data_IF_787271641753
#
_entry.id   IF_787271641753
#
_cell.length_a   1.000
_cell.length_b   1.000
_cell.length_c   1.000
_cell.angle_alpha   90.00
_cell.angle_beta   90.00
_cell.angle_gamma   90.00
#
_symmetry.space_group_name_H-M   'P 1'
#
loop_
_entity.id
_entity.type
_entity.pdbx_description
1 polymer ?
#
# COMPACT_ATOMS: atom_id res chain seq x y z
N UNK A 1 -33.13 12.21 34.24
CA UNK A 1 -32.86 13.83 33.95
C UNK A 1 -31.30 13.87 34.09
N UNK A 2 -30.84 12.60 33.90
CA UNK A 2 -29.09 12.53 33.88
C UNK A 2 -28.35 11.87 32.85
N UNK A 3 -29.41 11.35 31.46
CA UNK A 3 -28.59 10.90 30.41
C UNK A 3 -28.69 11.46 29.76
N UNK A 4 -28.87 13.05 29.74
CA UNK A 4 -29.23 13.93 28.57
C UNK A 4 -28.16 15.17 28.17
N UNK A 5 -26.99 15.00 29.06
CA UNK A 5 -26.05 15.39 29.23
C UNK A 5 -24.57 15.46 28.55
N UNK A 6 -24.67 14.25 28.12
CA UNK A 6 -23.84 12.77 27.74
C UNK A 6 -23.39 12.88 25.70
N UNK A 7 -24.64 13.03 25.22
CA UNK A 7 -24.86 12.86 24.07
C UNK A 7 -24.63 13.96 22.74
N UNK A 8 -24.98 14.94 23.83
CA UNK A 8 -24.78 16.44 23.06
C UNK A 8 -23.36 16.41 22.16
N UNK A 9 -22.55 16.31 22.91
CA UNK A 9 -20.98 16.80 22.92
C UNK A 9 -20.13 15.65 21.82
N UNK A 10 -20.73 14.83 21.81
CA UNK A 10 -20.30 13.80 20.68
C UNK A 10 -21.24 13.67 19.40
N UNK A 11 -22.56 14.02 19.17
CA UNK A 11 -22.85 14.28 18.03
C UNK A 11 -22.31 15.92 17.13
N UNK A 12 -22.41 16.98 17.96
CA UNK A 12 -21.74 17.62 17.59
C UNK A 12 -20.20 17.67 17.18
N UNK A 13 -19.08 16.33 17.69
CA UNK A 13 -18.07 16.22 17.14
C UNK A 13 -18.14 15.57 15.84
N UNK A 14 -18.83 14.36 16.05
CA UNK A 14 -19.16 14.07 14.23
C UNK A 14 -20.19 14.71 13.30
N UNK A 15 -20.38 15.69 14.13
CA UNK A 15 -21.18 16.96 12.93
C UNK A 15 -20.32 17.68 12.27
N UNK A 16 -19.14 18.13 12.86
CA UNK A 16 -18.26 19.08 12.53
C UNK A 16 -17.71 18.31 11.51
N UNK A 17 -16.98 17.08 11.84
CA UNK A 17 -16.25 15.96 10.84
C UNK A 17 -16.85 15.88 9.45
N UNK A 18 -18.44 15.63 9.68
CA UNK A 18 -19.19 15.85 8.64
C UNK A 18 -19.19 17.02 7.68
N UNK A 19 -19.42 18.26 8.21
CA UNK A 19 -19.29 19.20 7.65
C UNK A 19 -17.84 19.56 6.89
N UNK A 20 -16.96 19.33 7.75
CA UNK A 20 -15.37 19.51 6.92
C UNK A 20 -15.24 18.67 5.09
N UNK A 21 -15.76 17.23 5.81
CA UNK A 21 -15.69 17.05 4.37
C UNK A 21 -16.27 16.97 3.15
N UNK A 22 -17.83 17.83 3.57
CA UNK A 22 -18.59 18.03 2.98
C UNK A 22 -18.22 19.24 1.95
N UNK A 23 -17.87 20.14 2.84
CA UNK A 23 -17.41 21.36 2.46
C UNK A 23 -15.89 21.50 1.49
N UNK A 24 -15.07 20.10 1.93
CA UNK A 24 -13.83 19.83 0.78
C UNK A 24 -14.49 19.11 -0.43
N UNK A 25 -15.52 18.70 -0.45
CA UNK A 25 -15.77 17.51 -1.82
C UNK A 25 -16.82 18.66 -2.32
N UNK A 26 -17.36 19.66 -1.84
CA UNK A 26 -17.79 20.24 -2.30
C UNK A 26 -17.62 21.81 -3.12
N UNK A 27 -15.87 22.60 -2.44
CA UNK A 27 -15.07 23.06 -3.38
C UNK A 27 -14.26 22.07 -4.19
N UNK A 28 -14.19 20.73 -4.09
CA UNK A 28 -13.17 19.91 -5.63
C UNK A 28 -14.75 19.74 -7.00
N UNK A 29 -15.47 19.89 -6.14
CA UNK A 29 -17.01 19.83 -7.76
C UNK A 29 -17.18 21.10 -7.83
N UNK A 30 -16.88 22.38 -7.31
CA UNK A 30 -16.51 23.11 -7.72
C UNK A 30 -15.52 23.16 -8.81
N UNK A 31 -14.29 23.48 -8.13
CA UNK A 31 -13.42 23.45 -9.37
C UNK A 31 -13.11 22.46 -10.50
N UNK A 32 -14.05 21.14 -9.98
CA UNK A 32 -13.88 20.25 -11.39
C UNK A 32 -14.82 21.34 -12.42
N UNK A 33 -15.83 21.58 -12.19
CA UNK A 33 -16.90 22.11 -12.92
C UNK A 33 -16.20 23.52 -13.50
N UNK A 34 -15.08 24.47 -12.98
CA UNK A 34 -14.59 25.39 -13.42
C UNK A 34 -13.90 24.94 -14.46
N UNK A 35 -12.90 23.93 -14.39
CA UNK A 35 -11.99 23.51 -15.37
C UNK A 35 -12.91 22.90 -16.74
N UNK A 36 -13.37 22.38 -16.59
CA UNK A 36 -14.69 21.77 -17.65
C UNK A 36 -15.21 23.14 -17.90
N UNK A 37 -15.61 23.87 -17.78
CA UNK A 37 -16.01 25.14 -18.61
C UNK A 37 -15.37 26.02 -18.80
N UNK A 38 -13.70 26.09 -18.40
CA UNK A 38 -12.38 26.38 -19.04
C UNK A 38 -12.04 25.96 -20.49
N UNK A 39 -11.79 24.41 -20.23
CA UNK A 39 -11.91 23.58 -21.60
C UNK A 39 -12.77 23.68 -23.07
N UNK A 40 -13.72 24.09 -22.67
CA UNK A 40 -15.12 24.42 -23.52
C UNK A 40 -14.86 25.64 -24.38
N UNK A 41 -14.89 26.49 -23.28
CA UNK A 41 -14.28 27.90 -23.55
C UNK A 41 -12.87 28.20 -24.58
N UNK A 42 -11.78 27.84 -24.40
CA UNK A 42 -10.84 27.54 -24.74
C UNK A 42 -11.24 26.84 -26.13
N UNK A 43 -12.18 25.59 -26.65
CA UNK A 43 -12.06 24.89 -27.84
C UNK A 43 -13.09 25.81 -28.64
N UNK A 44 -13.97 26.66 -27.86
CA UNK A 44 -14.66 27.72 -28.56
C UNK A 44 -14.23 28.56 -29.45
N UNK A 45 -12.86 29.40 -28.54
CA UNK A 45 -11.86 30.50 -29.00
C UNK A 45 -11.08 29.85 -30.49
N UNK A 46 -10.97 28.91 -30.10
CA UNK A 46 -10.29 27.78 -31.21
C UNK A 46 -10.71 27.97 -32.83
N UNK A 47 -12.12 27.63 -32.44
CA UNK A 47 -12.67 27.45 -33.59
C UNK A 47 -13.12 28.89 -34.41
N UNK A 48 -13.14 30.42 -33.59
CA UNK A 48 -13.88 31.57 -33.77
C UNK A 48 -12.36 32.36 -34.23
N UNK A 49 -11.32 31.53 -34.32
CA UNK A 49 -9.79 31.99 -34.96
C UNK A 49 -9.72 31.25 -36.24
N UNK A 50 -10.05 30.43 -36.67
CA UNK A 50 -9.75 29.74 -37.73
C UNK A 50 -10.86 30.37 -38.99
N UNK A 51 -12.22 30.70 -38.50
CA UNK A 51 -13.07 31.44 -39.68
C UNK A 51 -12.78 32.64 -40.17
N UNK A 52 -11.72 33.20 -39.55
CA UNK A 52 -11.43 34.88 -40.27
C UNK A 52 -10.66 35.19 -41.23
N UNK A 53 -10.09 34.15 -41.74
CA UNK A 53 -8.48 34.44 -42.45
C UNK A 53 -9.00 34.47 -44.00
N UNK A 54 -10.02 35.29 -44.36
CA UNK A 54 -10.17 35.53 -46.18
C UNK A 54 -11.08 36.84 -46.06
N UNK A 55 -10.54 37.88 -46.57
CA UNK A 55 -11.05 38.66 -47.12
C UNK A 55 -10.96 40.09 -46.98
N UNK A 56 -10.52 40.93 -48.28
CA UNK A 56 -9.74 42.41 -48.06
C UNK A 56 -8.38 42.28 -48.27
N UNK A 57 -7.37 42.94 -48.89
CA UNK A 57 -8.18 43.46 -50.33
C UNK A 57 -6.83 44.13 -50.48
N UNK A 58 -6.01 44.91 -51.27
CA UNK A 58 -5.89 46.12 -52.45
C UNK A 58 -4.91 46.94 -51.57
N UNK A 59 -3.79 47.43 -52.88
CA UNK A 59 -3.03 48.51 -53.25
C UNK A 59 -1.87 48.62 -52.10
N UNK A 60 -0.89 49.12 -52.49
CA UNK A 60 -0.19 49.45 -53.81
C UNK A 60 1.07 50.29 -53.36
N UNK A 61 2.18 50.17 -54.52
CA UNK A 61 3.57 50.97 -54.78
C UNK A 61 4.87 50.48 -53.82
N UNK A 62 5.69 49.98 -54.84
CA UNK A 62 7.27 51.00 -54.60
C UNK A 62 8.14 50.67 -53.69
N UNK A 63 9.09 49.62 -53.77
CA UNK A 63 10.23 49.88 -54.90
C UNK A 63 11.49 48.90 -54.23
N UNK A 64 12.02 48.57 -55.01
CA UNK A 64 13.55 48.25 -55.25
C UNK A 64 13.88 46.61 -55.12
N UNK A 65 14.00 45.81 -56.17
CA UNK A 65 15.51 45.51 -56.99
C UNK A 65 16.18 44.30 -55.86
N UNK A 66 16.02 43.27 -55.92
CA UNK A 66 17.26 42.05 -56.56
C UNK A 66 16.73 41.09 -57.20
N UNK A 67 17.29 40.79 -58.29
CA UNK A 67 17.44 39.45 -59.22
C UNK A 67 17.35 38.17 -58.65
N UNK A 68 16.43 37.54 -59.22
CA UNK A 68 17.16 36.48 -60.04
C UNK A 68 17.97 36.00 -60.28
N UNK A 69 17.72 34.20 -59.92
CA UNK A 69 17.04 33.37 -60.63
C UNK A 69 17.48 32.06 -59.91
N UNK A 70 16.51 30.84 -59.91
CA UNK A 70 16.26 29.98 -60.53
C UNK A 70 15.40 29.06 -60.16
N UNK A 71 14.09 29.07 -61.05
CA UNK A 71 13.23 28.02 -61.69
C UNK A 71 13.61 26.80 -61.73
N UNK A 72 13.53 25.63 -61.89
CA UNK A 72 12.01 25.30 -61.68
C UNK A 72 11.95 23.64 -61.92
N UNK A 73 10.62 23.29 -62.10
CA UNK A 73 10.32 21.79 -62.85
C UNK A 73 9.97 20.84 -61.71
N UNK A 74 9.05 19.89 -61.21
CA UNK A 74 8.03 19.63 -61.97
C UNK A 74 7.12 18.58 -60.99
N UNK A 75 6.02 18.95 -61.07
CA UNK A 75 4.83 17.82 -60.75
C UNK A 75 4.71 16.74 -61.92
N UNK A 76 4.50 15.42 -61.50
CA UNK A 76 3.69 14.58 -61.73
C UNK A 76 3.69 13.38 -60.79
N UNK A 77 2.19 12.90 -60.13
CA UNK A 77 1.64 12.77 -60.08
C UNK A 77 1.46 10.55 -60.74
N UNK A 78 0.74 9.99 -59.80
CA UNK A 78 0.23 8.43 -59.71
C UNK A 78 1.30 7.55 -59.75
N UNK A 79 1.56 6.26 -59.48
CA UNK A 79 1.44 5.31 -59.68
C UNK A 79 1.35 3.82 -58.44
N UNK A 80 0.20 3.46 -57.78
CA UNK A 80 0.10 1.85 -57.16
C UNK A 80 1.06 1.25 -58.02
N UNK A 81 1.78 0.65 -57.27
CA UNK A 81 2.03 -1.18 -57.50
C UNK A 81 2.46 -1.94 -56.16
N UNK A 82 1.86 -2.53 -56.19
CA UNK A 82 2.24 -4.30 -55.35
C UNK A 82 3.64 -5.04 -55.91
N UNK A 83 4.31 -5.70 -55.18
CA UNK A 83 4.44 -7.04 -55.48
C UNK A 83 4.57 -7.82 -54.38
N UNK A 84 4.07 -8.60 -53.83
CA UNK A 84 4.51 -9.89 -54.46
C UNK A 84 5.33 -10.55 -54.10
N UNK A 85 5.09 -11.50 -52.71
CA UNK A 85 6.03 -12.85 -52.89
C UNK A 85 7.97 -13.10 -52.83
N UNK A 86 8.12 -13.31 -52.13
CA UNK A 86 9.38 -14.02 -51.77
C UNK A 86 9.64 -14.88 -50.49
N UNK A 87 9.79 -16.32 -51.09
CA UNK A 87 9.42 -17.34 -50.28
C UNK A 87 11.16 -17.63 -50.06
N UNK A 88 11.90 -17.42 -48.75
CA UNK A 88 13.38 -17.55 -48.27
C UNK A 88 13.41 -18.47 -46.63
N UNK A 89 13.34 -19.92 -46.70
CA UNK A 89 13.41 -20.40 -45.07
C UNK A 89 15.54 -19.98 -45.59
N UNK A 90 14.98 -19.62 -44.31
CA UNK A 90 16.74 -18.97 -44.35
C UNK A 90 16.93 -20.22 -42.71
N UNK A 91 17.90 -21.56 -43.28
CA UNK A 91 18.26 -22.55 -42.24
C UNK A 91 19.69 -22.30 -41.21
N UNK A 92 19.03 -22.02 -40.05
CA UNK A 92 20.16 -21.31 -39.02
C UNK A 92 20.76 -22.54 -38.57
N UNK A 93 22.46 -22.52 -39.49
CA UNK A 93 23.09 -23.39 -38.75
C UNK A 93 23.99 -22.77 -37.32
N UNK A 94 23.90 -23.45 -36.01
CA UNK A 94 24.69 -23.47 -35.41
C UNK A 94 25.81 -23.92 -35.87
N UNK A 95 27.24 -23.59 -35.63
CA UNK A 95 28.35 -23.93 -35.45
C UNK A 95 28.89 -24.79 -34.21
N UNK A 96 28.78 -25.75 -33.68
CA UNK A 96 29.09 -26.58 -32.78
C UNK A 96 30.73 -26.67 -32.95
N UNK A 97 31.50 -26.24 -31.91
CA UNK A 97 32.95 -26.23 -32.13
C UNK A 97 33.56 -25.61 -31.04
N UNK A 98 33.61 -26.12 -29.69
CA UNK A 98 34.80 -25.89 -29.03
C UNK A 98 34.40 -26.39 -27.48
N UNK A 99 34.61 -27.65 -27.41
CA UNK A 99 35.07 -28.37 -26.19
C UNK A 99 36.47 -28.09 -25.90
N UNK A 100 36.95 -27.37 -25.05
CA UNK A 100 38.22 -28.50 -23.84
C UNK A 100 38.88 -27.27 -23.18
N UNK A 101 38.23 -26.80 -21.71
CA UNK A 101 39.36 -26.74 -20.85
C UNK A 101 38.25 -26.83 -19.39
N UNK A 102 39.24 -28.09 -19.04
CA UNK A 102 38.78 -29.42 -17.62
C UNK A 102 39.74 -28.07 -16.47
N UNK A 103 39.22 -28.56 -15.14
CA UNK A 103 39.35 -28.30 -14.06
C UNK A 103 40.28 -27.52 -13.46
N UNK A 104 39.56 -26.54 -12.75
CA UNK A 104 39.92 -26.16 -11.27
C UNK A 104 39.09 -25.59 -10.74
N UNK A 105 38.67 -26.63 -9.66
CA UNK A 105 37.33 -26.57 -8.66
C UNK A 105 38.28 -26.40 -7.84
N UNK A 106 38.56 -25.36 -7.03
CA UNK A 106 39.19 -24.74 -5.65
C UNK A 106 37.97 -24.51 -4.75
N UNK A 107 37.91 -25.75 -3.91
CA UNK A 107 37.48 -26.12 -2.78
C UNK A 107 37.12 -24.51 -1.96
N UNK A 108 36.22 -23.84 -1.94
CA UNK A 108 36.50 -22.51 -0.51
C UNK A 108 36.02 -23.48 0.73
N UNK A 109 36.86 -23.26 1.56
CA UNK A 109 36.39 -24.15 3.06
C UNK A 109 35.19 -23.20 3.95
N UNK A 110 34.28 -23.86 4.79
CA UNK A 110 33.04 -23.12 5.12
C UNK A 110 34.07 -22.04 6.12
N UNK A 111 32.94 -20.77 6.53
CA UNK A 111 33.51 -20.29 7.52
C UNK A 111 33.56 -21.13 8.98
N UNK A 112 34.69 -20.57 9.71
CA UNK A 112 35.14 -21.18 10.89
C UNK A 112 34.38 -20.37 11.88
N UNK A 113 33.44 -21.17 12.36
CA UNK A 113 32.57 -20.08 13.89
C UNK A 113 33.79 -19.41 14.09
N UNK A 114 32.96 -17.89 14.63
CA UNK A 114 33.93 -17.17 15.52
C UNK A 114 33.64 -17.26 17.01
N UNK A 115 34.48 -18.03 17.37
CA UNK A 115 34.37 -17.77 18.84
C UNK A 115 33.90 -16.71 19.43
N UNK A 116 32.72 -17.23 20.22
CA UNK A 116 32.27 -15.91 21.18
C UNK A 116 33.69 -16.02 22.72
N UNK A 117 34.28 -15.23 22.86
CA UNK A 117 34.81 -14.54 23.84
C UNK A 117 33.33 -13.95 24.88
N UNK A 118 33.23 -14.77 25.86
CA UNK A 118 32.33 -14.40 27.36
C UNK A 118 32.93 -13.72 27.72
N UNK A 119 32.12 -12.25 27.70
CA UNK A 119 32.67 -10.87 28.59
C UNK A 119 31.87 -11.12 29.90
N UNK A 120 32.82 -11.75 30.92
CA UNK A 120 32.54 -11.99 32.10
C UNK A 120 32.28 -10.54 32.60
N UNK A 121 30.87 -10.13 33.02
CA UNK A 121 30.50 -9.11 34.01
C UNK A 121 30.16 -8.93 35.23
N UNK A 122 31.28 -8.80 36.18
CA UNK A 122 31.04 -8.36 37.23
C UNK A 122 29.92 -7.95 38.15
N UNK A 123 29.32 -9.08 38.70
CA UNK A 123 27.83 -8.01 39.69
C UNK A 123 28.23 -7.08 40.98
N UNK A 124 28.38 -5.76 40.70
CA UNK A 124 28.47 -4.79 41.49
C UNK A 124 27.21 -4.66 42.06
N UNK A 125 26.96 -4.94 43.42
CA UNK A 125 26.08 -4.14 44.65
C UNK A 125 24.81 -3.12 43.61
N UNK A 126 23.58 -3.91 43.50
CA UNK A 126 22.32 -2.43 43.76
C UNK A 126 21.19 -2.53 44.89
N UNK A 127 22.06 -2.27 45.39
CA UNK A 127 21.03 -1.79 47.02
C UNK A 127 20.14 -1.32 46.97
N UNK A 128 18.86 -2.06 47.48
CA UNK A 128 17.87 -1.77 47.04
C UNK A 128 16.93 -1.55 48.26
N UNK A 129 17.39 -1.05 49.73
CA UNK A 129 16.03 -0.98 50.62
C UNK A 129 15.54 0.35 50.84
N UNK A 130 14.31 0.43 50.50
CA UNK A 130 13.38 1.22 51.20
C UNK A 130 11.97 1.52 50.23
N UNK A 131 11.05 0.52 50.86
CA UNK A 131 9.77 0.42 50.98
C UNK A 131 8.57 -0.36 52.26
N UNK A 132 8.35 1.00 52.45
CA UNK A 132 7.74 0.54 53.72
C UNK A 132 5.91 -0.05 53.40
N UNK A 133 5.47 -0.74 54.47
CA UNK A 133 4.07 -1.63 53.90
C UNK A 133 2.96 -0.53 54.24
N UNK A 134 1.99 -0.25 53.70
CA UNK A 134 1.30 0.91 54.36
C UNK A 134 -0.17 -0.02 54.00
N UNK A 135 -0.77 -0.69 55.49
CA UNK A 135 -2.28 -1.51 55.67
C UNK A 135 -2.99 -0.69 55.13
N UNK A 136 -4.27 -0.66 54.15
CA UNK A 136 -5.41 -0.47 54.85
C UNK A 136 -6.32 -1.22 54.86
N UNK A 137 -6.80 -1.42 56.31
CA UNK A 137 -8.11 -1.99 56.91
C UNK A 137 -9.51 -2.00 56.12
N UNK A 138 -10.04 -3.15 55.93
CA UNK A 138 -11.35 -3.39 55.35
C UNK A 138 -12.33 -2.27 56.45
N UNK A 139 -13.75 -2.09 55.77
CA UNK A 139 -14.88 -2.96 56.24
C UNK A 139 -16.07 -3.07 55.34
N UNK A 140 -16.43 -4.46 55.78
CA UNK A 140 -17.57 -4.94 55.28
C UNK A 140 -18.98 -3.97 55.47
N UNK A 141 -19.96 -4.39 55.71
CA UNK A 141 -21.17 -4.30 54.05
C UNK A 141 -22.05 -3.77 54.61
N UNK A 142 -23.22 -3.19 53.31
CA UNK A 142 -24.34 -3.12 53.87
C UNK A 142 -25.67 -2.92 52.37
N UNK A 143 -26.34 -4.24 53.09
CA UNK A 143 -27.48 -4.61 52.19
C UNK A 143 -28.28 -3.25 51.31
N UNK A 144 -28.49 -3.02 50.11
CA UNK A 144 -29.51 -2.61 49.83
C UNK A 144 -30.38 -3.60 48.88
N UNK A 145 -31.97 -3.86 49.54
CA UNK A 145 -32.84 -4.22 48.69
C UNK A 145 -33.70 -3.61 48.32
N UNK A 146 -33.84 -4.00 46.61
CA UNK A 146 -35.24 -3.02 46.31
C UNK A 146 -35.19 -3.43 44.43
N UNK A 147 -36.55 -4.16 44.39
CA UNK A 147 -37.24 -3.98 43.39
C UNK A 147 -37.17 -3.83 41.85
N UNK A 148 -37.26 -5.41 41.37
CA UNK A 148 -38.16 -5.62 39.75
C UNK A 148 -38.14 -4.51 38.91
N UNK A 149 -37.63 -4.19 37.48
CA UNK A 149 -38.16 -4.35 36.79
C UNK A 149 -37.55 -4.77 35.00
N UNK A 150 -38.48 -5.76 34.57
CA UNK A 150 -38.13 -6.55 33.55
C UNK A 150 -38.83 -5.26 31.58
N UNK A 151 -38.49 -5.93 31.20
CA UNK A 151 -37.42 -5.63 30.25
C UNK A 151 -37.62 -4.50 29.12
N UNK A 152 -36.27 -4.03 28.34
CA UNK A 152 -36.03 -4.01 26.92
C UNK A 152 -35.26 -4.25 26.36
N UNK A 153 -35.49 -5.41 25.54
CA UNK A 153 -34.10 -6.59 24.58
C UNK A 153 -33.89 -5.41 23.84
N UNK A 154 -32.77 -4.71 23.72
CA UNK A 154 -31.52 -4.16 22.95
C UNK A 154 -30.88 -4.93 22.64
N UNK A 155 -30.64 -6.32 21.81
CA UNK A 155 -29.71 -7.28 21.68
C UNK A 155 -29.15 -6.03 20.71
N UNK A 156 -27.67 -5.70 21.45
CA UNK A 156 -26.64 -4.96 20.94
C UNK A 156 -25.84 -6.08 20.32
N UNK A 157 -25.74 -6.94 18.79
CA UNK A 157 -24.95 -7.59 17.96
C UNK A 157 -23.34 -7.09 17.71
N UNK A 158 -22.55 -7.50 18.97
CA UNK A 158 -21.43 -6.77 18.51
C UNK A 158 -20.94 -7.69 17.80
N UNK A 159 -20.85 -7.37 16.45
CA UNK A 159 -20.43 -7.47 15.40
C UNK A 159 -19.08 -7.63 14.98
N UNK A 160 -18.10 -8.50 15.21
CA UNK A 160 -16.76 -8.82 14.92
C UNK A 160 -16.49 -8.64 13.90
N UNK A 161 -15.54 -7.64 13.10
CA UNK A 161 -15.79 -6.53 12.22
C UNK A 161 -14.92 -8.04 11.31
N UNK A 162 -15.51 -9.23 10.78
CA UNK A 162 -14.92 -9.73 9.90
C UNK A 162 -14.44 -9.50 8.72
N UNK A 163 -13.54 -9.96 7.87
CA UNK A 163 -13.21 -9.10 6.01
C UNK A 163 -14.44 -9.86 5.58
N UNK A 164 -14.73 -8.91 4.91
CA UNK A 164 -16.16 -9.42 4.14
C UNK A 164 -16.22 -10.87 3.19
N UNK A 165 -16.67 -11.42 3.93
CA UNK A 165 -17.19 -13.05 3.55
C UNK A 165 -16.78 -13.36 2.07
N UNK A 166 -16.00 -14.22 1.38
CA UNK A 166 -15.92 -14.29 0.21
C UNK A 166 -17.05 -14.43 -0.93
N UNK A 167 -17.68 -13.80 -1.81
CA UNK A 167 -18.94 -13.59 -2.29
C UNK A 167 -18.83 -14.89 -3.60
N UNK A 168 -19.82 -15.14 -3.94
CA UNK A 168 -19.81 -15.65 -5.69
C UNK A 168 -20.36 -14.49 -6.26
N UNK A 169 -19.40 -13.98 -7.19
CA UNK A 169 -19.59 -12.89 -8.68
C UNK A 169 -19.98 -13.70 -9.39
N UNK A 170 -20.75 -12.97 -10.08
CA UNK A 170 -21.57 -13.63 -11.49
C UNK A 170 -21.31 -12.90 -12.66
N UNK A 171 -21.05 -13.08 -13.75
CA UNK A 171 -20.83 -12.27 -15.03
C UNK A 171 -22.10 -11.84 -15.33
N UNK A 172 -22.41 -10.65 -16.41
CA UNK A 172 -23.72 -10.19 -17.03
C UNK A 172 -24.53 -11.19 -17.58
N UNK A 173 -23.91 -12.52 -18.34
CA UNK A 173 -24.25 -13.72 -18.90
C UNK A 173 -25.05 -14.38 -17.51
N UNK A 174 -24.51 -14.58 -17.18
CA UNK A 174 -24.89 -15.59 -15.82
C UNK A 174 -24.45 -16.66 -15.77
N UNK A 175 -23.56 -17.05 -16.76
CA UNK A 175 -22.42 -18.72 -17.00
C UNK A 175 -21.47 -19.08 -16.56
N UNK A 176 -21.17 -17.75 -15.96
CA UNK A 176 -19.55 -17.87 -15.23
C UNK A 176 -19.97 -17.36 -13.83
N UNK A 177 -19.32 -17.98 -12.99
CA UNK A 177 -19.41 -17.95 -11.67
C UNK A 177 -17.99 -17.64 -11.02
N UNK A 178 -17.97 -17.13 -10.22
CA UNK A 178 -16.57 -17.05 -8.95
C UNK A 178 -16.53 -16.60 -7.63
N UNK A 179 -16.29 -17.39 -6.84
CA UNK A 179 -15.88 -17.45 -5.79
C UNK A 179 -14.69 -16.27 -5.22
N UNK A 180 -14.84 -14.98 -4.93
CA UNK A 180 -14.01 -14.30 -4.32
C UNK A 180 -14.51 -13.22 -3.03
N UNK A 181 -13.44 -12.37 -3.29
CA UNK A 181 -13.10 -11.28 -1.89
C UNK A 181 -13.19 -10.40 -2.68
N UNK A 182 -13.52 -9.13 -2.16
CA UNK A 182 -13.58 -8.08 -2.92
C UNK A 182 -12.36 -7.11 -2.70
N UNK A 183 -11.22 -6.87 -3.10
CA UNK A 183 -10.31 -5.88 -2.20
C UNK A 183 -10.31 -4.75 -2.54
N UNK A 184 -11.05 -4.23 -3.79
CA UNK A 184 -11.07 -2.40 -4.54
C UNK A 184 -11.98 -2.87 -5.64
N UNK A 185 -12.96 -1.16 -5.88
CA UNK A 185 -13.07 -1.08 -7.09
C UNK A 185 -13.36 0.40 -7.38
N UNK A 186 -13.51 0.57 -8.98
CA UNK A 186 -13.32 1.92 -9.13
C UNK A 186 -14.44 2.16 -10.32
N UNK A 187 -14.86 3.38 -10.80
CA UNK A 187 -15.65 3.31 -11.88
C UNK A 187 -16.10 2.41 -12.46
N UNK A 188 -15.33 1.98 -13.40
CA UNK A 188 -15.33 0.91 -14.49
C UNK A 188 -14.53 -0.55 -14.35
N UNK A 189 -13.60 -0.72 -13.34
CA UNK A 189 -12.77 -2.08 -12.75
C UNK A 189 -13.60 -2.52 -11.05
N UNK A 190 -13.05 -3.57 -11.27
CA UNK A 190 -13.20 -4.55 -9.72
C UNK A 190 -12.13 -5.43 -9.41
N UNK A 191 -11.50 -5.40 -8.96
CA UNK A 191 -10.58 -6.07 -8.65
C UNK A 191 -10.52 -6.87 -7.59
N UNK A 192 -10.81 -8.64 -7.50
CA UNK A 192 -11.47 -8.97 -6.80
C UNK A 192 -10.03 -10.26 -6.50
N UNK A 193 -10.01 -10.81 -5.37
CA UNK A 193 -9.24 -12.13 -5.26
C UNK A 193 -9.82 -13.43 -5.09
N UNK A 194 -9.27 -14.23 -5.64
CA UNK A 194 -9.80 -15.42 -5.95
C UNK A 194 -9.74 -16.48 -4.48
N UNK A 195 -10.86 -16.91 -3.61
CA UNK A 195 -10.93 -17.38 -2.41
C UNK A 195 -10.10 -19.01 -2.55
N UNK A 196 -10.04 -19.38 -3.49
CA UNK A 196 -9.06 -21.02 -3.92
C UNK A 196 -7.46 -20.67 -3.68
N UNK A 197 -7.08 -19.72 -4.39
CA UNK A 197 -5.33 -19.65 -4.99
C UNK A 197 -5.20 -18.57 -4.70
N UNK A 198 -5.95 -17.37 -3.78
CA UNK A 198 -5.48 -16.12 -3.52
C UNK A 198 -4.96 -15.30 -5.10
N UNK A 199 -4.93 -15.57 -6.34
CA UNK A 199 -4.98 -15.01 -7.44
C UNK A 199 -5.80 -13.87 -7.38
N UNK A 200 -5.16 -12.64 -7.83
CA UNK A 200 -5.41 -11.25 -7.87
C UNK A 200 -6.50 -11.36 -9.63
N UNK A 201 -7.66 -10.86 -9.73
CA UNK A 201 -8.08 -10.84 -11.26
C UNK A 201 -8.70 -9.68 -11.34
N UNK A 202 -8.69 -8.58 -12.41
CA UNK A 202 -9.79 -7.10 -12.50
C UNK A 202 -10.67 -7.71 -13.53
N UNK A 203 -12.11 -7.53 -13.38
CA UNK A 203 -13.10 -7.26 -13.77
C UNK A 203 -13.61 -6.31 -14.32
N UNK A 204 -14.26 -5.82 -15.49
CA UNK A 204 -14.87 -4.55 -15.87
C UNK A 204 -15.91 -4.69 -14.86
N UNK A 205 -16.40 -3.64 -14.59
CA UNK A 205 -17.88 -3.76 -14.12
C UNK A 205 -18.89 -3.55 -15.01
N UNK A 206 -18.82 -3.18 -16.17
CA UNK A 206 -19.94 -3.70 -17.07
C UNK A 206 -20.15 -5.22 -17.30
N UNK A 207 -19.15 -6.15 -17.00
CA UNK A 207 -18.97 -7.25 -17.25
C UNK A 207 -19.81 -8.49 -15.84
N UNK A 208 -19.79 -7.77 -14.94
CA UNK A 208 -20.46 -8.08 -14.00
C UNK A 208 -22.52 -8.17 -14.03
N UNK A 209 -22.82 -8.75 -13.14
CA UNK A 209 -24.22 -9.41 -13.03
C UNK A 209 -24.82 -8.11 -12.63
N UNK A 210 -25.92 -7.38 -12.41
CA UNK A 210 -26.86 -6.05 -11.95
C UNK A 210 -26.50 -6.24 -10.82
N UNK A 211 -26.53 -7.53 -10.30
CA UNK A 211 -27.33 -7.40 -8.40
C UNK A 211 -25.36 -7.27 -7.86
N UNK A 212 -24.92 -8.05 -8.71
CA UNK A 212 -23.21 -7.63 -7.87
C UNK A 212 -22.92 -6.25 -8.24
N UNK A 213 -23.07 -5.45 -9.33
CA UNK A 213 -23.37 -4.00 -10.00
C UNK A 213 -23.97 -3.15 -8.67
N UNK A 214 -24.77 -3.67 -8.12
CA UNK A 214 -26.18 -3.35 -7.06
C UNK A 214 -25.03 -3.24 -5.42
N UNK A 215 -24.11 -4.53 -5.18
CA UNK A 215 -23.73 -4.68 -4.41
C UNK A 215 -22.50 -3.12 -4.02
N UNK A 216 -21.96 -2.99 -5.38
CA UNK A 216 -20.58 -2.68 -5.11
C UNK A 216 -21.07 -0.84 -5.21
N UNK A 217 -22.25 -0.13 -5.24
CA UNK A 217 -23.13 0.48 -4.81
C UNK A 217 -23.40 0.55 -3.24
N UNK A 218 -23.14 -0.68 -2.67
CA UNK A 218 -24.02 -0.70 -1.30
C UNK A 218 -22.75 0.18 -0.51
N UNK A 219 -23.19 0.32 0.68
CA UNK A 219 -22.48 1.23 2.08
C UNK A 219 -21.35 -0.04 2.32
N UNK A 220 -21.85 -1.51 2.35
CA UNK A 220 -21.08 -2.17 3.00
C UNK A 220 -19.67 -2.42 1.83
N UNK A 221 -19.95 -2.58 0.89
CA UNK A 221 -18.52 -3.05 -0.38
C UNK A 221 -17.96 -1.72 -0.56
N UNK A 222 -18.39 -0.80 -0.10
CA UNK A 222 -17.17 0.73 0.22
C UNK A 222 -16.78 0.40 1.01
N UNK A 223 -17.74 0.47 2.67
CA UNK A 223 -16.95 0.10 3.77
C UNK A 223 -15.68 -0.72 3.76
N UNK A 224 -16.29 -1.93 3.28
CA UNK A 224 -15.07 -3.26 3.36
C UNK A 224 -13.64 -2.48 2.43
N UNK A 225 -13.96 -1.77 1.28
CA UNK A 225 -13.18 -1.13 0.33
C UNK A 225 -12.12 -0.78 0.68
N UNK A 226 -12.68 0.51 1.72
CA UNK A 226 -12.54 1.87 2.55
C UNK A 226 -11.23 0.82 3.73
N UNK A 227 -11.85 -0.23 4.50
CA UNK A 227 -11.00 -0.71 5.02
C UNK A 227 -9.96 -1.31 4.70
N UNK A 228 -10.04 -1.95 3.57
CA UNK A 228 -8.91 -2.92 3.20
C UNK A 228 -7.72 -2.11 2.06
N UNK A 229 -8.20 -1.32 1.94
CA UNK A 229 -7.37 -0.37 0.73
C UNK A 229 -6.74 0.78 1.99
N UNK A 230 -7.26 1.00 3.04
CA UNK A 230 -6.92 2.16 3.88
C UNK A 230 -6.21 1.54 4.84
N UNK A 231 -5.89 0.08 5.14
CA UNK A 231 -5.19 -0.62 5.89
C UNK A 231 -3.88 -0.25 5.65
N UNK A 232 -3.01 0.18 6.40
CA UNK A 232 -1.35 0.36 6.46
C UNK A 232 -0.82 -0.99 5.91
N UNK A 233 -0.17 -0.72 5.00
CA UNK A 233 0.62 -2.31 4.74
C UNK A 233 2.39 -1.76 5.22
N UNK A 234 3.08 -2.95 5.44
CA UNK A 234 4.43 -3.31 6.09
C UNK A 234 5.44 -3.21 5.15
N UNK A 235 6.00 -2.46 4.64
CA UNK A 235 7.44 -2.27 3.41
C UNK A 235 8.66 -2.75 4.56
N UNK A 236 9.29 -2.82 3.51
CA UNK A 236 10.79 -3.25 3.95
C UNK A 236 12.00 -2.86 3.01
N UNK A 237 12.33 -1.84 3.69
CA UNK A 237 13.60 -1.53 3.10
C UNK A 237 14.48 -2.50 2.81
N UNK A 238 15.61 -2.27 1.88
CA UNK A 238 16.98 -2.74 1.27
C UNK A 238 17.78 -2.59 2.66
N UNK A 239 18.06 -2.00 3.78
CA UNK A 239 18.60 -1.86 4.38
C UNK A 239 17.43 -2.78 6.02
N UNK A 240 16.18 -2.99 5.43
CA UNK A 240 16.18 -4.24 6.59
C UNK A 240 14.95 -3.34 7.45
N UNK A 241 14.96 -1.76 7.40
CA UNK A 241 14.01 -1.09 8.38
C UNK A 241 12.87 -1.17 7.51
N UNK A 242 11.42 -1.42 8.58
CA UNK A 242 10.54 -1.44 8.31
C UNK A 242 9.42 -0.28 8.22
N UNK A 243 8.74 0.47 7.50
CA UNK A 243 8.05 1.37 7.41
C UNK A 243 6.86 0.92 7.14
N UNK A 244 5.63 1.36 7.77
CA UNK A 244 4.39 1.22 7.75
C UNK A 244 3.71 2.48 6.55
N UNK A 245 2.88 2.09 6.16
CA UNK A 245 2.22 3.12 5.16
C UNK A 245 1.74 2.82 4.14
N UNK A 246 0.78 3.48 3.02
CA UNK A 246 -0.04 3.05 2.20
C UNK A 246 0.40 3.38 0.75
N UNK A 247 0.84 2.46 0.08
CA UNK A 247 1.07 3.07 -1.42
C UNK A 247 -0.03 3.83 -1.76
N UNK A 248 -0.05 4.98 -2.83
CA UNK A 248 -0.65 5.53 -3.39
C UNK A 248 -0.98 5.71 -4.82
N UNK A 249 0.63 5.94 -5.19
CA UNK A 249 0.56 6.33 -7.35
C UNK A 249 2.16 5.41 -7.31
N UNK A 250 2.76 5.18 -8.53
CA UNK A 250 4.14 5.46 -8.96
C UNK A 250 4.57 6.96 -9.16
N UNK A 251 5.81 6.99 -9.49
CA UNK A 251 6.20 8.35 -9.75
C UNK A 251 7.40 8.11 -10.39
N UNK A 252 8.03 9.23 -11.51
CA UNK A 252 8.99 9.49 -11.61
C UNK A 252 9.48 10.59 -11.53
N UNK A 253 10.65 10.58 -11.04
CA UNK A 253 10.85 12.36 -10.97
C UNK A 253 12.25 12.37 -10.86
N UNK A 254 13.16 13.81 -11.11
CA UNK A 254 14.12 14.20 -11.13
C UNK A 254 14.47 14.84 -9.87
N UNK A 255 15.59 14.27 -9.20
CA UNK A 255 15.94 14.99 -7.94
C UNK A 255 17.42 15.48 -8.00
N UNK A 256 17.27 17.33 -8.26
CA UNK A 256 18.58 18.09 -8.79
C UNK A 256 19.23 19.06 -7.17
N UNK A 257 20.18 18.32 -7.11
CA UNK A 257 20.68 19.18 -5.72
C UNK A 257 21.96 20.15 -6.45
N UNK A 258 21.57 21.15 -5.94
CA UNK A 258 22.86 22.59 -6.21
C UNK A 258 23.40 23.67 -4.79
N UNK A 259 24.21 23.77 -4.82
CA UNK A 259 24.10 24.55 -3.65
C UNK A 259 24.68 26.11 -4.63
N UNK A 260 23.83 26.85 -3.95
CA UNK A 260 23.84 28.50 -3.38
C UNK A 260 24.07 29.11 -2.78
N UNK A 261 25.11 29.71 -2.69
CA UNK A 261 25.45 31.03 -1.33
C UNK A 261 26.04 30.37 -0.39
N UNK A 262 26.55 29.02 -0.16
CA UNK A 262 26.92 28.01 0.71
C UNK A 262 25.63 26.87 1.42
N UNK A 263 24.96 27.55 0.60
CA UNK A 263 23.46 26.81 1.20
C UNK A 263 23.04 25.76 0.03
N UNK A 264 22.53 24.06 0.83
CA UNK A 264 22.44 22.98 -0.47
C UNK A 264 20.48 23.09 0.00
N UNK A 265 20.55 23.21 -1.60
CA UNK A 265 19.14 22.96 -1.96
C UNK A 265 18.61 21.82 -2.78
N UNK A 266 17.54 20.78 -2.83
CA UNK A 266 16.86 19.79 -3.52
C UNK A 266 15.62 20.61 -4.29
N UNK A 267 15.98 20.44 -5.71
CA UNK A 267 14.70 20.81 -6.19
C UNK A 267 14.42 22.67 -5.89
N UNK A 268 15.18 23.50 -5.57
CA UNK A 268 14.74 24.46 -5.62
C UNK A 268 14.71 25.06 -4.27
N UNK A 269 14.18 24.09 -2.88
CA UNK A 269 14.16 23.95 -1.81
C UNK A 269 15.20 23.84 -0.85
N UNK A 270 15.13 25.05 -0.08
CA UNK A 270 16.60 24.67 0.62
C UNK A 270 16.73 23.01 1.56
N UNK A 271 17.67 22.57 1.56
CA UNK A 271 17.79 21.36 2.51
C UNK A 271 17.31 21.06 3.93
N UNK A 272 17.65 22.15 4.53
CA UNK A 272 17.06 22.31 5.83
C UNK A 272 15.67 22.10 6.34
N UNK A 273 14.71 22.77 4.85
CA UNK A 273 13.46 22.77 5.20
C UNK A 273 12.87 21.89 4.48
N UNK A 274 13.52 20.86 4.17
CA UNK A 274 12.68 19.34 3.94
C UNK A 274 12.08 18.89 4.79
N UNK A 275 11.02 17.72 5.29
CA UNK A 275 11.05 16.69 6.41
C UNK A 275 12.19 15.92 6.73
N UNK A 276 12.62 15.66 7.61
CA UNK A 276 13.44 14.63 8.22
C UNK A 276 13.60 13.47 7.43
N UNK A 277 12.88 13.01 7.18
CA UNK A 277 12.81 11.29 6.24
C UNK A 277 12.74 11.86 4.80
N UNK A 278 12.58 12.63 3.80
CA UNK A 278 13.06 13.30 2.63
C UNK A 278 14.50 14.07 2.85
N UNK A 279 15.05 13.96 3.90
CA UNK A 279 16.34 14.56 4.73
C UNK A 279 17.77 13.08 3.77
N UNK A 280 17.02 12.08 4.81
CA UNK A 280 17.86 10.78 4.28
C UNK A 280 17.52 10.07 3.09
N UNK A 281 16.51 10.43 2.40
CA UNK A 281 15.86 9.96 0.70
C UNK A 281 17.35 10.48 0.40
N UNK A 282 17.03 11.56 0.10
CA UNK A 282 18.42 12.14 -0.64
C UNK A 282 20.00 12.16 -0.73
N UNK A 283 20.03 11.45 0.71
CA UNK A 283 21.40 10.75 1.33
C UNK A 283 21.20 9.34 0.45
N UNK A 284 20.63 8.53 0.67
CA UNK A 284 20.74 7.34 0.12
C UNK A 284 20.48 7.02 -1.45
N UNK A 285 19.74 8.27 -2.02
CA UNK A 285 19.92 8.79 -3.42
C UNK A 285 21.57 9.04 -4.13
N UNK A 286 22.23 9.76 -3.42
CA UNK A 286 23.55 10.02 -3.92
C UNK A 286 24.01 8.58 -3.08
N UNK A 287 24.33 8.08 -2.59
CA UNK A 287 25.33 6.52 -1.93
C UNK A 287 24.93 5.85 -3.29
N UNK A 288 23.44 5.71 -3.62
CA UNK A 288 23.25 4.64 -4.64
C UNK A 288 23.97 5.59 -6.08
N UNK A 289 23.36 6.28 -6.76
CA UNK A 289 24.01 6.93 -7.79
C UNK A 289 25.26 7.24 -7.74
N UNK A 290 26.42 7.50 -7.13
CA UNK A 290 27.57 8.15 -6.69
C UNK A 290 28.54 7.18 -5.83
N UNK A 291 27.66 5.93 -5.54
CA UNK A 291 28.67 5.10 -4.41
C UNK A 291 29.68 5.74 -3.43
N UNK A 292 28.71 6.82 -2.76
CA UNK A 292 29.81 7.43 -1.72
C UNK A 292 28.97 7.13 -0.64
N UNK A 293 29.76 7.01 0.71
CA UNK A 293 28.66 7.11 2.27
C UNK A 293 28.62 8.19 2.24
N UNK A 294 27.47 8.69 3.32
CA UNK A 294 27.27 9.89 3.87
C UNK A 294 26.33 9.39 4.98
N UNK A 295 26.74 9.40 5.99
CA UNK A 295 26.47 9.41 7.22
C UNK A 295 25.93 10.70 8.01
N UNK A 296 26.38 11.59 7.55
CA UNK A 296 25.63 12.97 7.89
C UNK A 296 25.20 13.99 7.40
N UNK A 297 25.24 15.44 7.54
CA UNK A 297 24.53 16.39 7.01
C UNK A 297 25.80 16.98 6.37
N UNK A 298 26.71 17.13 7.03
CA UNK A 298 28.29 17.58 7.09
C UNK A 298 29.46 16.91 5.13
N UNK A 299 28.80 15.57 5.42
CA UNK A 299 28.96 14.81 4.41
C UNK A 299 28.53 14.89 2.61
N UNK A 300 27.54 14.99 3.28
CA UNK A 300 26.91 15.62 1.51
C UNK A 300 26.95 16.90 1.43
N UNK A 301 26.94 17.94 2.87
CA UNK A 301 27.81 19.32 2.10
C UNK A 301 29.19 18.97 1.06
N UNK A 302 30.05 18.31 2.50
CA UNK A 302 31.34 18.42 1.23
C UNK A 302 31.40 17.92 0.15
N UNK A 303 30.32 16.79 -0.25
CA UNK A 303 30.17 16.19 -1.63
C UNK A 303 29.58 17.01 -2.70
N UNK A 304 28.85 17.81 -2.30
CA UNK A 304 28.05 18.95 -3.36
C UNK A 304 28.82 20.13 -3.04
N UNK A 305 30.43 20.49 -2.13
CA UNK A 305 30.86 21.31 -2.53
C UNK A 305 32.33 20.72 -3.32
N UNK A 306 32.20 19.79 -3.31
CA UNK A 306 33.46 19.36 -4.50
C UNK A 306 32.64 19.38 -6.19
N UNK A 307 31.42 19.54 -6.23
CA UNK A 307 30.57 19.45 -7.61
C UNK A 307 31.18 21.28 -7.83
N UNK A 308 31.71 22.25 -7.52
CA UNK A 308 31.81 23.57 -8.18
C UNK A 308 30.64 24.11 -8.40
N UNK A 309 29.74 23.99 -7.95
CA UNK A 309 28.45 24.74 -8.09
C UNK A 309 27.46 24.18 -9.37
N UNK A 310 28.48 23.02 -10.21
CA UNK A 310 27.01 22.38 -11.38
C UNK A 310 26.11 21.43 -10.33
N UNK A 311 25.11 21.75 -11.06
CA UNK A 311 23.67 21.27 -10.22
C UNK A 311 23.82 19.43 -10.39
N UNK A 312 23.51 19.00 -9.64
CA UNK A 312 23.15 16.95 -10.02
C UNK A 312 22.23 16.63 -10.18
N UNK A 313 21.70 16.26 -11.60
CA UNK A 313 20.57 15.55 -11.46
C UNK A 313 20.40 14.53 -11.09
N UNK A 314 19.47 13.83 -10.53
CA UNK A 314 19.50 12.16 -10.20
C UNK A 314 18.02 11.94 -11.15
N UNK A 315 17.93 11.00 -11.57
CA UNK A 315 16.54 10.38 -11.97
C UNK A 315 16.11 9.25 -11.15
N UNK A 316 15.18 9.39 -10.55
CA UNK A 316 14.30 8.79 -9.69
C UNK A 316 12.92 8.21 -10.17
N UNK A 317 13.09 6.80 -10.08
CA UNK A 317 11.63 5.74 -9.73
C UNK A 317 11.44 5.55 -8.50
N UNK A 318 10.01 5.32 -8.43
CA UNK A 318 9.67 5.07 -6.79
C UNK A 318 8.22 4.91 -6.82
N UNK A 319 7.74 4.53 -5.51
CA UNK A 319 6.33 4.59 -5.43
C UNK A 319 5.83 6.16 -4.45
N UNK A 320 4.56 6.49 -4.42
CA UNK A 320 4.09 7.26 -3.28
C UNK A 320 3.88 7.20 -2.12
N UNK A 321 4.38 6.66 -1.39
CA UNK A 321 3.80 6.01 0.02
C UNK A 321 3.24 7.15 0.96
N UNK A 322 1.85 7.27 1.64
CA UNK A 322 1.14 8.01 2.68
C UNK A 322 1.51 7.29 3.89
N UNK A 323 1.78 8.17 4.80
CA UNK A 323 2.48 7.73 6.12
C UNK A 323 1.19 8.32 7.01
N UNK A 324 1.53 7.65 8.37
CA UNK A 324 0.83 7.91 9.21
C UNK A 324 -0.55 9.41 9.29
N UNK A 325 0.14 10.38 9.54
CA UNK A 325 0.10 11.87 9.16
C UNK A 325 -0.42 12.54 8.05
N UNK A 326 -0.89 11.35 7.08
CA UNK A 326 -1.73 11.84 5.38
C UNK A 326 -0.66 12.76 4.98
N UNK A 327 0.75 12.58 5.27
CA UNK A 327 1.43 12.86 4.05
C UNK A 327 2.25 11.65 3.44
N UNK A 328 2.44 12.63 2.31
CA UNK A 328 2.33 11.36 1.14
C UNK A 328 4.27 11.87 0.65
N UNK A 329 4.85 10.65 0.46
CA UNK A 329 6.43 11.08 0.23
C UNK A 329 6.43 9.79 -1.10
N UNK A 330 7.74 10.06 -1.53
CA UNK A 330 8.17 10.00 -2.73
C UNK A 330 9.80 9.03 -2.22
N UNK A 331 9.33 7.49 -2.65
CA UNK A 331 10.38 6.73 -1.93
C UNK A 331 10.81 6.06 -2.84
N UNK A 332 12.09 6.01 -3.72
CA UNK A 332 12.56 5.33 -4.55
C UNK A 332 12.44 3.88 -4.66
N UNK A 333 12.79 3.00 -5.78
CA UNK A 333 12.79 1.68 -5.40
C UNK A 333 13.81 1.01 -5.07
N UNK A 334 14.99 1.74 -5.57
CA UNK A 334 15.77 1.00 -4.69
C UNK A 334 15.99 0.61 -3.49
N UNK A 335 15.30 1.60 -2.33
CA UNK A 335 15.07 1.89 -0.76
C UNK A 335 14.30 0.52 -0.62
N UNK A 336 13.78 -0.31 -1.39
CA UNK A 336 12.75 -1.38 -0.89
C UNK A 336 13.59 -2.42 -0.89
N UNK A 337 12.93 -3.52 -0.38
CA UNK A 337 13.46 -4.82 -0.45
C UNK A 337 13.59 -5.58 -1.67
N UNK A 338 14.21 -6.52 -1.79
CA UNK A 338 14.21 -6.99 -3.42
C UNK A 338 12.64 -7.93 -3.35
N UNK A 339 12.10 -8.49 -2.57
CA UNK A 339 11.00 -9.33 -2.01
C UNK A 339 9.61 -8.04 -2.47
N UNK A 340 9.47 -7.04 -1.98
CA UNK A 340 8.86 -5.88 -1.88
C UNK A 340 9.15 -5.35 -3.34
N UNK A 341 10.09 -5.21 -3.99
CA UNK A 341 10.36 -4.21 -5.40
C UNK A 341 10.03 -5.99 -6.64
N UNK A 342 9.73 -7.15 -6.28
CA UNK A 342 9.40 -8.29 -7.30
C UNK A 342 7.98 -7.84 -7.66
N UNK A 343 7.13 -7.43 -6.04
CA UNK A 343 5.74 -6.71 -6.66
C UNK A 343 5.16 -5.98 -7.00
N UNK A 344 5.99 -5.02 -6.75
CA UNK A 344 6.13 -3.24 -7.64
C UNK A 344 6.67 -3.29 -8.55
N UNK A 345 7.44 -4.18 -9.59
CA UNK A 345 8.02 -3.71 -10.60
C UNK A 345 7.03 -3.85 -11.79
N UNK A 346 6.53 -4.86 -12.14
CA UNK A 346 5.31 -5.12 -12.81
C UNK A 346 4.62 -4.06 -13.09
N UNK A 347 3.85 -3.58 -12.04
CA UNK A 347 2.75 -2.07 -12.16
C UNK A 347 3.75 -1.22 -12.47
N UNK A 348 5.16 -1.00 -11.99
CA UNK A 348 5.58 0.15 -12.67
C UNK A 348 5.85 -0.26 -14.00
N UNK A 349 5.99 -1.02 -14.52
CA UNK A 349 6.30 -1.03 -15.69
C UNK A 349 5.37 -1.16 -16.90
N UNK A 350 4.10 -1.48 -16.36
CA UNK A 350 2.86 -1.05 -17.02
C UNK A 350 2.55 0.60 -16.74
N UNK A 351 2.36 1.05 -15.80
CA UNK A 351 2.49 2.25 -15.62
C UNK A 351 3.28 3.38 -16.52
N UNK A 352 4.35 2.83 -16.48
CA UNK A 352 5.24 3.53 -17.32
C UNK A 352 5.22 3.17 -19.25
N UNK A 353 4.10 2.05 -19.29
CA UNK A 353 3.75 2.23 -20.89
C UNK A 353 2.75 2.84 -21.17
N UNK A 354 1.73 3.08 -20.27
CA UNK A 354 0.45 3.88 -20.12
C UNK A 354 0.86 5.68 -20.01
N UNK A 355 2.09 5.89 -20.27
CA UNK A 355 2.82 7.69 -19.87
C UNK A 355 2.09 8.58 -20.69
N UNK A 356 1.01 8.69 -22.20
CA UNK A 356 0.22 9.00 -22.00
C UNK A 356 -1.20 8.95 -22.09
N UNK A 357 -1.82 7.97 -21.09
CA UNK A 357 -3.08 8.17 -20.70
C UNK A 357 -3.18 8.17 -19.03
N UNK A 358 -4.35 9.40 -18.88
CA UNK A 358 -4.21 9.93 -17.35
C UNK A 358 -4.94 8.52 -16.96
N UNK A 359 -6.30 7.99 -17.42
CA UNK A 359 -7.53 7.02 -17.08
C UNK A 359 -6.64 5.70 -16.96
N UNK A 360 -5.94 5.15 -17.31
CA UNK A 360 -4.58 4.10 -17.89
C UNK A 360 -3.88 4.06 -16.16
N UNK A 361 -3.55 5.47 -15.99
CA UNK A 361 -2.54 5.87 -15.12
C UNK A 361 -3.09 5.09 -13.57
N UNK A 362 -4.30 5.67 -13.52
CA UNK A 362 -5.46 5.48 -12.17
C UNK A 362 -5.53 4.40 -12.04
N UNK A 363 -6.40 3.60 -13.35
CA UNK A 363 -6.23 2.16 -12.94
C UNK A 363 -5.14 1.45 -12.70
N UNK A 364 -4.55 1.48 -12.83
CA UNK A 364 -2.74 1.22 -12.35
C UNK A 364 -2.19 1.46 -10.96
N UNK A 365 -2.88 2.41 -10.49
CA UNK A 365 -2.65 2.92 -9.09
C UNK A 365 -3.74 2.05 -8.22
N UNK A 366 -4.71 2.11 -8.59
CA UNK A 366 -6.16 1.43 -8.33
C UNK A 366 -5.84 -0.13 -8.01
N UNK A 367 -4.84 -0.97 -9.23
CA UNK A 367 -5.03 -2.03 -8.80
C UNK A 367 -3.44 -2.60 -8.17
N UNK A 368 -2.49 -1.40 -8.23
CA UNK A 368 -1.40 -1.44 -7.29
C UNK A 368 -2.32 -1.06 -5.83
N UNK A 369 -2.57 -1.07 -5.24
CA UNK A 369 -3.45 -0.10 -3.53
C UNK A 369 -3.62 -1.66 -3.54
N UNK A 370 -4.78 -2.31 -4.27
CA UNK A 370 -5.46 -3.23 -4.29
C UNK A 370 -4.25 -4.56 -4.15
N UNK A 371 -3.52 -4.59 -4.96
CA UNK A 371 -2.35 -5.89 -5.15
C UNK A 371 -1.91 -6.23 -3.73
N UNK A 372 -1.41 -4.01 -3.39
CA UNK A 372 -0.35 -4.30 -1.87
C UNK A 372 -1.05 -4.67 -0.40
N UNK A 373 -2.92 -4.24 -1.05
CA UNK A 373 -3.46 -4.98 0.36
C UNK A 373 -3.71 -6.32 0.47
N UNK A 374 -4.21 -7.05 -0.76
CA UNK A 374 -4.24 -8.52 -1.11
C UNK A 374 -2.80 -9.36 -0.12
N UNK A 375 -1.86 -8.62 -0.17
CA UNK A 375 -0.61 -8.80 0.05
C UNK A 375 -0.31 -9.05 1.67
N UNK A 376 -0.83 -7.75 2.25
CA UNK A 376 -0.86 -7.99 3.65
C UNK A 376 -1.59 -8.88 4.31
N UNK A 377 -3.32 -8.96 3.67
CA UNK A 377 -3.63 -10.20 4.13
C UNK A 377 -3.32 -11.61 3.85
N UNK A 378 -2.65 -11.80 3.33
CA UNK A 378 -1.67 -13.29 2.73
C UNK A 378 -0.75 -13.26 3.82
N UNK A 379 -0.24 -12.54 3.87
CA UNK A 379 1.09 -12.46 5.38
C UNK A 379 0.69 -12.69 6.52
N UNK A 380 -1.01 -12.00 6.55
CA UNK A 380 -0.95 -12.41 8.15
C UNK A 380 -1.68 -13.72 8.14
N UNK A 381 -2.45 -14.17 7.21
CA UNK A 381 -2.87 -15.97 7.08
C UNK A 381 -1.80 -16.73 6.96
N UNK A 382 -0.51 -16.46 6.32
CA UNK A 382 0.51 -16.71 6.77
C UNK A 382 1.14 -17.22 7.79
N UNK A 383 1.34 -15.99 8.55
CA UNK A 383 1.76 -16.13 10.11
C UNK A 383 0.68 -16.75 10.59
N UNK A 384 -0.48 -16.77 10.73
CA UNK A 384 -1.68 -17.66 11.59
C UNK A 384 -1.23 -18.94 11.03
N UNK A 385 -1.23 -19.54 9.90
CA UNK A 385 -0.70 -20.70 9.73
C UNK A 385 0.64 -21.31 10.23
N UNK A 386 1.47 -20.50 10.18
CA UNK A 386 3.07 -20.27 10.56
C UNK A 386 2.83 -20.93 12.14
N UNK A 387 2.06 -20.26 13.15
CA UNK A 387 1.92 -20.50 14.48
C UNK A 387 1.03 -21.48 14.71
N UNK A 388 0.27 -22.13 13.97
CA UNK A 388 -0.39 -23.12 13.99
C UNK A 388 0.11 -24.09 14.01
N UNK A 389 1.36 -24.18 12.72
CA UNK A 389 2.07 -25.46 12.60
C UNK A 389 2.80 -25.48 13.52
N UNK A 390 4.20 -24.52 13.94
CA UNK A 390 4.85 -24.36 15.41
C UNK A 390 3.84 -25.25 16.50
N UNK A 391 2.45 -24.72 16.59
CA UNK A 391 2.19 -25.17 17.96
C UNK A 391 1.45 -26.84 17.83
N UNK A 392 1.37 -27.23 16.46
CA UNK A 392 1.46 -28.39 16.04
C UNK A 392 2.42 -29.23 16.37
N UNK A 393 3.67 -28.77 15.66
CA UNK A 393 4.95 -29.55 15.69
C UNK A 393 5.31 -29.50 17.08
N UNK A 394 5.00 -27.83 18.45
CA UNK A 394 5.31 -28.57 19.85
C UNK A 394 4.19 -29.61 20.40
N UNK A 395 2.92 -29.53 19.47
CA UNK A 395 2.32 -31.30 20.10
C UNK A 395 2.75 -32.11 20.09
N UNK A 396 3.66 -32.96 19.08
CA UNK A 396 4.34 -34.01 18.32
C UNK A 396 5.38 -34.28 18.65
N UNK A 397 6.47 -33.41 19.38
CA UNK A 397 7.30 -33.09 19.91
C UNK A 397 7.03 -33.17 21.57
N UNK A 398 5.92 -33.65 21.91
CA UNK A 398 5.45 -33.98 23.67
C UNK A 398 6.01 -32.55 24.31
N UNK A 399 6.41 -31.47 24.29
CA UNK A 399 6.31 -30.36 24.90
C UNK A 399 4.83 -29.40 24.90
N UNK A 400 4.25 -29.60 24.32
CA UNK A 400 2.72 -29.13 24.15
C UNK A 400 1.82 -30.09 24.48
N UNK A 401 0.63 -29.96 25.03
CA UNK A 401 -1.03 -30.88 24.98
C UNK A 401 -2.21 -30.42 24.30
N UNK A 402 -2.30 -30.48 23.72
CA UNK A 402 -3.98 -30.23 23.49
C UNK A 402 -4.94 -30.37 24.57
N UNK A 403 -5.63 -28.96 24.61
CA UNK A 403 -6.43 -29.10 25.93
C UNK A 403 -8.06 -28.48 25.44
N UNK A 404 -8.69 -29.02 25.60
CA UNK A 404 -10.32 -28.87 25.28
C UNK A 404 -10.86 -27.86 26.63
N UNK A 405 -10.68 -26.43 25.85
CA UNK A 405 -11.25 -25.58 27.37
C UNK A 405 -12.85 -25.30 27.11
N UNK A 406 -13.74 -25.59 27.86
CA UNK A 406 -15.15 -25.35 27.81
C UNK A 406 -15.27 -24.00 28.49
N UNK A 407 -15.53 -22.67 27.83
CA UNK A 407 -15.70 -21.45 27.84
C UNK A 407 -17.47 -21.18 28.46
N UNK A 408 -17.74 -20.27 29.08
CA UNK A 408 -18.91 -20.14 29.54
C UNK A 408 -19.08 -18.53 28.99
N UNK A 409 -19.82 -18.14 28.83
CA UNK A 409 -20.20 -16.18 28.49
C UNK A 409 -20.30 -15.35 30.33
N UNK A 410 -19.62 -14.51 30.15
CA UNK A 410 -19.64 -14.07 32.00
C UNK A 410 -20.84 -13.80 31.44
N UNK A 411 -21.05 -13.06 32.89
CA UNK A 411 -22.52 -12.64 33.15
C UNK A 411 -23.23 -11.39 32.49
N UNK A 412 -23.73 -10.95 31.86
CA UNK A 412 -24.50 -10.32 31.19
C UNK A 412 -23.66 -10.15 29.57
N UNK A 413 -22.74 -10.88 28.86
CA UNK A 413 -21.95 -11.50 27.85
C UNK A 413 -23.49 -12.18 26.90
N UNK A 414 -24.26 -11.87 25.74
CA UNK A 414 -25.02 -12.60 25.49
C UNK A 414 -23.87 -13.72 24.08
N UNK A 415 -23.66 -14.92 24.65
CA UNK A 415 -23.12 -16.19 24.08
C UNK A 415 -23.67 -17.56 24.57
N UNK A 416 -23.62 -18.47 23.82
CA UNK A 416 -23.75 -20.15 24.04
C UNK A 416 -22.33 -20.15 25.03
N UNK A 417 -22.05 -21.64 25.39
CA UNK A 417 -20.74 -22.01 25.76
C UNK A 417 -20.03 -22.64 24.88
N UNK A 418 -18.85 -22.30 24.77
CA UNK A 418 -17.74 -23.14 23.40
C UNK A 418 -17.25 -24.09 23.48
N UNK A 419 -16.86 -24.67 23.08
CA UNK A 419 -15.94 -25.88 23.59
C UNK A 419 -14.41 -25.72 22.61
N UNK A 420 -13.25 -25.08 22.72
CA UNK A 420 -12.16 -24.91 21.92
C UNK A 420 -11.42 -25.63 22.49
N UNK A 421 -10.35 -26.06 21.35
CA UNK A 421 -9.35 -26.53 22.04
C UNK A 421 -8.00 -25.89 21.39
N UNK A 422 -7.12 -25.50 23.05
CA UNK A 422 -5.70 -24.81 22.55
C UNK A 422 -4.77 -25.76 23.07
N UNK A 423 -3.50 -25.30 22.41
CA UNK A 423 -2.27 -26.23 22.86
C UNK A 423 -1.68 -25.35 23.88
N UNK A 424 -1.17 -26.06 24.89
CA UNK A 424 -0.53 -25.83 26.01
C UNK A 424 0.35 -26.88 27.06
N UNK A 425 1.60 -26.19 27.40
CA UNK A 425 2.32 -27.07 28.24
C UNK A 425 1.26 -27.57 29.29
N UNK A 426 0.92 -27.15 30.20
CA UNK A 426 -0.34 -27.72 31.00
C UNK A 426 -1.65 -26.53 30.93
N UNK A 427 -2.38 -27.43 31.63
CA UNK A 427 -4.03 -27.16 31.75
C UNK A 427 -4.02 -25.52 31.84
N UNK A 428 -3.61 -24.96 32.56
CA UNK A 428 -3.44 -23.30 32.94
C UNK A 428 -2.77 -22.60 31.94
N UNK A 429 -1.97 -22.51 31.16
CA UNK A 429 -1.28 -22.32 30.05
C UNK A 429 -2.66 -22.41 29.07
N UNK A 430 -3.08 -23.30 28.46
CA UNK A 430 -4.30 -23.45 27.74
C UNK A 430 -5.55 -22.97 27.80
N UNK A 431 -5.92 -22.87 29.25
CA UNK A 431 -7.07 -22.25 29.84
C UNK A 431 -6.90 -20.77 29.72
N UNK A 432 -5.62 -20.40 29.87
CA UNK A 432 -5.16 -18.40 29.65
C UNK A 432 -4.96 -18.44 28.37
N UNK A 433 -4.80 -19.04 27.34
CA UNK A 433 -4.48 -18.75 25.80
C UNK A 433 -6.28 -18.83 25.49
N UNK A 434 -6.96 -20.02 26.02
CA UNK A 434 -8.47 -19.48 25.54
C UNK A 434 -8.82 -18.36 26.29
N UNK A 435 -8.79 -17.62 27.19
CA UNK A 435 -9.43 -16.74 27.67
C UNK A 435 -8.99 -15.63 26.75
N UNK A 436 -7.79 -15.59 26.75
CA UNK A 436 -7.03 -14.63 25.91
C UNK A 436 -7.60 -14.40 24.84
N UNK A 437 -8.02 -15.37 23.73
CA UNK A 437 -8.63 -15.48 22.29
C UNK A 437 -10.15 -15.38 22.52
N UNK A 438 -10.90 -15.19 23.44
CA UNK A 438 -12.15 -15.53 23.91
C UNK A 438 -12.60 -13.97 24.71
N UNK A 439 -12.35 -12.78 24.92
CA UNK A 439 -12.52 -11.66 25.66
C UNK A 439 -14.18 -12.15 26.30
N UNK A 440 -14.87 -11.53 27.67
CA UNK A 440 -15.90 -12.23 27.92
C UNK A 440 -16.35 -13.53 28.13
N UNK A 441 -15.65 -14.08 28.32
CA UNK A 441 -15.71 -15.39 28.79
C UNK A 441 -15.10 -15.78 30.09
N UNK A 442 -15.63 -16.54 30.77
CA UNK A 442 -14.89 -17.01 31.89
C UNK A 442 -14.55 -18.94 31.92
N UNK A 443 -13.48 -19.16 32.37
CA UNK A 443 -13.06 -20.56 32.04
C UNK A 443 -14.34 -21.65 32.97
N UNK A 444 -14.33 -22.76 32.20
CA UNK A 444 -15.17 -23.72 32.89
C UNK A 444 -14.01 -25.00 32.87
N UNK A 445 -14.65 -26.39 32.80
CA UNK A 445 -13.88 -27.42 33.12
C UNK A 445 -12.66 -27.55 31.65
N UNK A 446 -11.59 -27.70 31.76
CA UNK A 446 -10.62 -28.31 31.48
C UNK A 446 -9.90 -29.63 30.93
N UNK A 447 -9.70 -30.64 29.97
CA UNK A 447 -9.79 -31.16 29.54
C UNK A 447 -8.53 -31.76 28.46
N UNK A 448 -7.54 -32.84 28.88
CA UNK A 448 -6.55 -32.78 27.91
C UNK A 448 -7.05 -33.65 26.42
N UNK A 449 -7.11 -33.58 25.37
CA UNK A 449 -7.28 -34.44 24.37
C UNK A 449 -6.26 -35.28 23.67
N UNK A 450 -5.03 -34.73 23.55
CA UNK A 450 -4.04 -35.28 23.01
C UNK A 450 -3.33 -36.29 24.20
N UNK A 451 -2.77 -37.51 23.98
CA UNK A 451 -2.29 -38.55 24.31
C UNK A 451 -0.90 -38.38 24.35
#
# INVERSE_FOLDING_TARGET
MLVAQLIVPLAEQLGRRSRATRQVQRRLRTMRRVERSQRHAGEALHHQRCGKSLFCGVGGHLCGSLRKALCGMRSCETQKATPSGGCGTAENRIPEAAADRASSLRSVPPPQSAESKELETDPAAFDNDRFHPVHPSNPAPLMHCSRRLAPCLAVLIASAASPAPARTWTDSTGKYTLDAELIGFDDDSVVLQRASDHHLGEIARDKLSKKDQQYLESKEAQESTERLLGAKQLWTGADGLKVEGRIVDFLQKDITLHRRRSRLYVNDRPYKNLPPIYQKIVWRVVEHFEGVEINQEIDLNRWVAQQRHKPRTFHCEGVVLELDNGDEYAVPFFLFSQDDLAVLQPGYQEWKSAESDYEAREDVATRLQALAAARQQDKQVDRQIARMQLAMQAVVAGVASLWEVTLYPAAGTPGAPIWAVYPGRDSRAAAQAALAANPGYVMGPVRKVSY
#
